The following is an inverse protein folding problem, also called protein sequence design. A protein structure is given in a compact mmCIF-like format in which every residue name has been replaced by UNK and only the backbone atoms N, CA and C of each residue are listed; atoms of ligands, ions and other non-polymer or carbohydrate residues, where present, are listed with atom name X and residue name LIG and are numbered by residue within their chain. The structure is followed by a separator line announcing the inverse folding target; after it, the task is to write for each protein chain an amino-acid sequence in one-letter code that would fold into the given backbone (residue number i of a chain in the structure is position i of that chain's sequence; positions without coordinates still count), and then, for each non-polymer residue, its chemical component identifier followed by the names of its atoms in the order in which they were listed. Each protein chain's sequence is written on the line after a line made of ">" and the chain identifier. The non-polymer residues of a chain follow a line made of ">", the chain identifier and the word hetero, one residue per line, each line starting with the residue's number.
data_IF_012193046538
#
_entry.id   IF_012193046538
#
_cell.length_a   1.000
_cell.length_b   1.000
_cell.length_c   1.000
_cell.angle_alpha   90.00
_cell.angle_beta   90.00
_cell.angle_gamma   90.00
#
_symmetry.space_group_name_H-M   'P 1'
#
loop_
_entity.id
_entity.type
_entity.pdbx_description
1 polymer ?
#
# COMPACT_ATOMS: atom_id res chain seq x y z
N UNK A 1 21.38 -17.34 -4.06
CA UNK A 1 20.97 -17.58 -3.05
C UNK A 1 20.50 -17.08 -2.51
N UNK A 2 19.28 -16.61 -1.61
CA UNK A 2 18.92 -15.30 -1.48
C UNK A 2 18.95 -15.51 0.61
N UNK A 3 20.46 -14.18 1.18
CA UNK A 3 20.45 -14.50 2.23
C UNK A 3 18.80 -14.32 3.09
N UNK A 4 17.87 -12.89 2.49
CA UNK A 4 17.31 -12.32 3.19
C UNK A 4 15.98 -13.24 3.54
N UNK A 5 15.93 -14.53 2.98
CA UNK A 5 14.45 -15.63 3.22
C UNK A 5 14.94 -16.30 4.83
N UNK A 6 16.42 -16.88 4.99
CA UNK A 6 17.14 -17.01 5.99
C UNK A 6 16.72 -16.30 7.02
N UNK A 7 16.97 -15.20 6.72
CA UNK A 7 17.03 -13.99 7.61
C UNK A 7 15.42 -13.66 8.04
N UNK A 8 14.88 -13.79 7.42
CA UNK A 8 13.42 -13.40 8.13
C UNK A 8 12.51 -14.46 8.64
N UNK A 9 12.75 -15.92 8.65
CA UNK A 9 12.42 -17.07 9.73
C UNK A 9 13.25 -16.80 10.91
N UNK A 10 14.48 -16.17 10.91
CA UNK A 10 15.01 -16.08 12.24
C UNK A 10 14.71 -14.94 12.64
N UNK A 11 14.45 -13.98 12.17
CA UNK A 11 13.53 -13.01 12.65
C UNK A 11 12.35 -13.38 13.18
N UNK A 12 11.74 -13.81 12.77
CA UNK A 12 10.38 -14.55 13.01
C UNK A 12 10.55 -15.06 14.36
N UNK A 13 11.19 -16.10 14.22
CA UNK A 13 11.18 -16.75 15.24
C UNK A 13 11.67 -15.97 16.32
N UNK A 14 12.76 -15.56 16.01
CA UNK A 14 13.08 -14.42 17.16
C UNK A 14 12.34 -13.48 18.18
N UNK A 15 11.20 -13.37 17.04
CA UNK A 15 10.28 -12.43 17.64
C UNK A 15 8.85 -12.89 18.17
N UNK A 16 8.74 -14.58 17.81
CA UNK A 16 7.25 -15.29 18.52
C UNK A 16 8.09 -15.94 20.00
N UNK A 17 9.60 -15.88 20.13
CA UNK A 17 10.18 -15.93 21.51
C UNK A 17 10.37 -15.01 22.42
N UNK A 18 9.76 -13.59 21.78
CA UNK A 18 9.78 -12.66 23.14
C UNK A 18 9.16 -12.81 23.81
N UNK A 19 8.84 -12.70 25.21
CA UNK A 19 7.82 -12.67 26.06
C UNK A 19 7.41 -11.34 26.37
N UNK A 20 7.32 -9.86 25.65
CA UNK A 20 7.65 -9.01 25.91
C UNK A 20 7.49 -8.29 24.63
N UNK A 21 6.28 -7.96 23.52
CA UNK A 21 6.77 -7.41 22.68
C UNK A 21 6.47 -6.04 22.72
N UNK A 22 7.56 -5.09 22.08
CA UNK A 22 7.33 -3.22 22.08
C UNK A 22 6.50 -3.27 20.63
N UNK A 23 5.84 -2.03 20.82
CA UNK A 23 4.93 -1.40 19.32
C UNK A 23 6.13 -1.45 18.38
N UNK A 24 7.60 -1.24 18.48
CA UNK A 24 8.88 -0.98 18.05
C UNK A 24 8.69 -2.14 17.13
N UNK A 25 9.00 -3.66 18.36
CA UNK A 25 9.33 -4.85 17.72
C UNK A 25 7.92 -5.54 16.83
N UNK A 26 6.85 -4.85 16.84
CA UNK A 26 5.76 -5.04 16.33
C UNK A 26 5.91 -4.85 14.70
N UNK A 27 6.07 -3.20 14.97
CA UNK A 27 6.61 -2.65 13.39
C UNK A 27 7.81 -3.10 12.35
N UNK A 28 9.00 -3.39 13.37
CA UNK A 28 9.92 -4.02 12.80
C UNK A 28 9.86 -5.59 11.53
N UNK A 29 8.93 -5.90 12.89
CA UNK A 29 8.45 -7.18 12.30
C UNK A 29 7.24 -7.31 11.14
N UNK A 30 6.22 -5.87 10.85
CA UNK A 30 5.89 -5.95 9.69
C UNK A 30 6.80 -5.45 8.56
N UNK A 31 7.55 -4.86 8.99
CA UNK A 31 8.59 -3.92 7.95
C UNK A 31 9.09 -5.22 7.21
N UNK A 32 10.08 -5.76 8.08
CA UNK A 32 10.96 -6.91 7.67
C UNK A 32 10.02 -8.00 6.43
N UNK A 33 8.76 -8.60 7.14
CA UNK A 33 8.10 -9.14 6.20
C UNK A 33 7.87 -8.85 5.02
N UNK A 34 6.68 -7.66 5.30
CA UNK A 34 6.63 -6.51 4.13
C UNK A 34 7.75 -6.35 2.83
N UNK A 35 8.87 -5.96 3.67
CA UNK A 35 10.13 -5.73 2.44
C UNK A 35 10.15 -6.95 1.73
N UNK A 36 10.35 -7.99 2.47
CA UNK A 36 10.66 -9.56 1.75
C UNK A 36 9.35 -9.94 0.78
N UNK A 37 8.15 -9.30 0.63
CA UNK A 37 7.26 -9.71 -0.66
C UNK A 37 6.09 -10.35 0.61
N UNK A 38 5.95 -11.11 1.94
CA UNK A 38 5.20 -11.53 2.60
C UNK A 38 3.87 -11.10 3.31
N UNK A 39 3.35 -10.23 2.20
CA UNK A 39 2.37 -9.39 2.76
C UNK A 39 1.03 -9.74 3.21
N UNK A 40 0.91 -11.28 3.23
CA UNK A 40 0.05 -11.75 3.96
C UNK A 40 0.50 -11.91 5.45
N UNK A 41 1.70 -12.63 5.67
CA UNK A 41 2.22 -12.23 7.09
C UNK A 41 2.76 -10.99 7.96
N UNK A 42 2.64 -10.02 6.85
CA UNK A 42 3.01 -8.33 7.32
C UNK A 42 1.62 -7.85 7.28
N UNK A 43 -0.05 -7.98 7.00
CA UNK A 43 -0.97 -8.08 7.09
C UNK A 43 -1.28 -8.97 8.41
N UNK A 44 -1.28 -9.55 9.01
CA UNK A 44 -1.56 -10.54 9.87
C UNK A 44 -0.47 -10.02 11.29
N UNK A 45 0.67 -10.18 11.16
CA UNK A 45 0.95 -9.39 12.20
C UNK A 45 0.50 -7.97 12.40
N UNK A 46 0.04 -6.98 11.67
CA UNK A 46 -0.42 -5.85 11.59
C UNK A 46 -2.06 -5.68 12.49
N UNK A 47 -2.76 -7.12 12.01
CA UNK A 47 -3.69 -7.19 12.87
C UNK A 47 -3.75 -7.52 14.26
N UNK A 48 -2.68 -8.09 14.66
CA UNK A 48 -2.19 -8.35 15.94
C UNK A 48 -1.81 -6.83 16.57
N UNK A 49 -1.31 -6.21 15.87
CA UNK A 49 -0.59 -5.42 16.38
C UNK A 49 -2.26 -3.97 17.01
N UNK A 50 -2.95 -4.30 15.79
CA UNK A 50 -4.32 -3.49 16.29
C UNK A 50 -5.16 -4.09 17.43
N UNK A 51 -4.47 -5.07 17.56
CA UNK A 51 -5.39 -5.85 18.63
C UNK A 51 -5.25 -5.49 19.95
N UNK A 52 -3.85 -5.39 20.07
CA UNK A 52 -3.05 -5.69 21.43
C UNK A 52 -2.66 -3.91 21.54
N UNK A 53 -3.11 -3.30 20.61
CA UNK A 53 -2.65 -1.57 20.56
C UNK A 53 -3.85 -0.98 19.85
N UNK A 54 -5.09 -0.54 21.28
CA UNK A 54 -5.81 0.03 20.51
C UNK A 54 -6.21 1.40 20.21
N UNK A 55 -4.75 2.24 20.42
CA UNK A 55 -4.94 3.12 20.25
C UNK A 55 -3.68 3.35 19.29
N UNK A 56 -3.20 3.24 17.90
CA UNK A 56 -2.21 3.13 17.34
C UNK A 56 -2.66 4.34 16.37
N UNK A 57 -3.38 5.02 16.58
CA UNK A 57 -3.51 6.38 16.19
C UNK A 57 -3.12 7.61 16.55
N UNK A 58 -2.77 7.76 18.18
CA UNK A 58 -1.79 8.99 18.63
C UNK A 58 -0.09 8.29 18.58
N UNK A 59 -0.21 7.21 17.92
CA UNK A 59 0.95 7.21 17.87
C UNK A 59 1.52 7.96 16.45
N UNK A 60 2.22 8.88 16.93
CA UNK A 60 2.11 10.76 15.70
C UNK A 60 3.44 10.19 14.61
N UNK A 61 4.16 8.82 14.67
CA UNK A 61 4.43 8.71 13.41
C UNK A 61 4.16 7.20 12.38
N UNK A 62 3.19 7.43 11.68
CA UNK A 62 2.45 6.65 10.88
C UNK A 62 3.78 6.78 9.39
N UNK A 63 5.01 7.42 9.69
CA UNK A 63 6.16 7.00 8.99
C UNK A 63 6.76 5.15 8.79
N UNK A 64 6.69 4.43 7.91
CA UNK A 64 7.28 3.15 8.33
C UNK A 64 6.02 2.38 8.00
N UNK A 65 5.88 1.18 7.63
CA UNK A 65 5.23 0.51 6.37
C UNK A 65 3.92 -0.05 7.09
N UNK A 66 3.19 0.36 7.73
CA UNK A 66 1.95 -0.03 8.50
C UNK A 66 0.69 0.51 7.82
N UNK A 67 0.89 2.03 7.57
CA UNK A 67 -0.04 2.33 6.32
C UNK A 67 -0.03 1.64 5.05
N UNK A 68 0.97 1.60 4.56
CA UNK A 68 0.90 0.66 3.25
C UNK A 68 0.34 -0.45 3.11
N UNK A 69 0.43 -1.25 3.87
CA UNK A 69 -0.15 -2.90 4.69
C UNK A 69 -1.78 -2.58 4.64
N UNK A 70 -2.17 -1.53 5.41
CA UNK A 70 -3.50 -1.29 5.61
C UNK A 70 -3.97 -0.56 3.77
N UNK A 71 -3.63 0.19 3.19
CA UNK A 71 -3.79 0.22 1.77
C UNK A 71 -4.03 -0.62 0.91
N UNK A 72 -2.91 -1.27 0.60
CA UNK A 72 -2.56 -2.65 -0.27
C UNK A 72 -3.80 -3.97 0.20
N UNK A 73 -4.10 -4.43 1.64
CA UNK A 73 -4.83 -4.73 1.90
C UNK A 73 -6.60 -4.34 1.31
N UNK A 74 -6.74 -2.84 1.83
CA UNK A 74 -7.97 -2.38 1.70
C UNK A 74 -8.34 -2.27 -0.05
N UNK A 75 -7.21 -2.48 -1.26
CA UNK A 75 -7.49 -2.49 -2.26
C UNK A 75 -7.21 -4.02 -2.83
N UNK A 76 -7.23 -4.70 -2.50
CA UNK A 76 -7.25 -6.32 -2.47
C UNK A 76 -8.54 -6.99 -2.03
N UNK A 77 -9.13 -6.63 -0.81
CA UNK A 77 -10.02 -6.94 -0.54
C UNK A 77 -11.77 -5.80 -1.41
N UNK A 78 -11.62 -5.09 -2.62
CA UNK A 78 -12.29 -4.56 -3.25
C UNK A 78 -12.29 -3.49 -2.76
N UNK A 79 -11.99 -2.74 -1.63
CA UNK A 79 -12.67 -1.96 -1.19
C UNK A 79 -11.92 -0.53 -1.40
N UNK A 80 -10.97 -0.10 -3.01
CA UNK A 80 -10.07 0.96 -3.26
C UNK A 80 -10.40 2.33 -3.16
N UNK A 81 -11.94 2.68 -2.93
CA UNK A 81 -11.94 3.83 -2.63
C UNK A 81 -11.80 4.59 -1.20
N UNK A 82 -11.82 3.03 -0.27
CA UNK A 82 -11.61 3.81 1.13
C UNK A 82 -9.42 3.50 1.51
N UNK A 83 -9.12 3.23 0.73
CA UNK A 83 -7.54 2.80 0.13
C UNK A 83 -7.37 4.24 -0.20
N UNK A 84 -8.30 4.91 -1.03
CA UNK A 84 -7.80 5.96 -2.03
C UNK A 84 -8.51 6.90 -1.08
N UNK A 85 -9.27 6.78 -0.33
CA UNK A 85 -9.70 8.33 0.73
C UNK A 85 -8.60 7.98 2.31
N UNK A 86 -8.09 6.92 2.58
CA UNK A 86 -6.71 7.30 3.47
C UNK A 86 -5.95 7.93 2.87
N UNK A 87 -5.45 7.47 1.44
CA UNK A 87 -4.05 8.20 0.97
C UNK A 87 -4.12 9.54 0.87
N UNK A 88 -5.26 10.48 0.55
CA UNK A 88 -5.85 10.91 0.59
C UNK A 88 -5.93 12.14 1.91
N UNK A 89 -5.83 11.49 2.85
CA UNK A 89 -5.80 11.53 4.25
C UNK A 89 -4.08 11.78 4.91
N UNK A 90 -3.70 11.56 3.81
CA UNK A 90 -1.77 11.39 3.55
C UNK A 90 -1.31 10.48 4.69
N UNK A 91 -1.89 9.09 4.73
CA UNK A 91 -1.68 7.97 5.30
C UNK A 91 -0.09 7.35 4.43
N UNK A 92 0.54 6.91 5.01
CA UNK A 92 1.82 6.83 3.83
C UNK A 92 2.03 5.33 3.15
N UNK A 93 1.82 5.62 1.96
CA UNK A 93 2.07 4.78 0.89
C UNK A 93 3.58 4.96 0.57
N UNK A 94 3.94 3.62 0.17
CA UNK A 94 5.14 3.11 -0.42
C UNK A 94 4.82 2.67 -2.35
N UNK A 95 5.98 2.75 -2.75
CA UNK A 95 5.51 2.11 -4.16
C UNK A 95 4.62 1.36 -4.42
N UNK A 96 4.72 0.48 -3.96
CA UNK A 96 3.58 -0.90 -3.98
C UNK A 96 2.03 -0.77 -3.55
N UNK A 97 2.06 0.29 -2.80
CA UNK A 97 1.05 0.76 -2.52
C UNK A 97 0.24 2.00 -3.25
N UNK A 98 1.11 2.62 -3.50
CA UNK A 98 0.70 3.54 -4.83
C UNK A 98 0.42 2.59 -5.98
N UNK A 99 1.08 1.45 -6.52
CA UNK A 99 0.15 0.67 -7.51
C UNK A 99 -0.80 -0.27 -7.55
N UNK A 100 -0.48 -0.37 -6.54
CA UNK A 100 -1.97 -1.49 -5.71
C UNK A 100 -3.10 -0.36 -6.40
N UNK A 101 -3.24 0.91 -5.52
CA UNK A 101 -4.68 1.71 -5.57
C UNK A 101 -4.51 2.29 -7.00
N UNK A 102 -3.38 2.09 -8.02
CA UNK A 102 -3.36 3.36 -8.77
C UNK A 102 -4.26 1.91 -9.77
N UNK A 103 -4.09 0.43 -9.81
CA UNK A 103 -4.32 -0.40 -10.59
C UNK A 103 -6.03 -0.67 -10.59
N UNK A 104 -6.34 -0.63 -9.04
CA UNK A 104 -7.99 0.10 -8.77
C UNK A 104 -8.72 0.34 -9.15
N UNK A 105 -7.87 1.49 -9.53
CA UNK A 105 -8.65 3.32 -9.75
C UNK A 105 -9.90 2.65 -10.72
N UNK A 106 -11.17 3.16 -10.82
CA UNK A 106 -12.07 2.98 -11.99
C UNK A 106 -12.35 4.03 -13.05
N UNK A 107 -12.05 5.32 -12.13
CA UNK A 107 -12.04 7.10 -12.95
C UNK A 107 -10.47 7.73 -12.95
N UNK A 108 -10.78 8.28 -13.73
CA UNK A 108 -9.62 9.52 -14.42
C UNK A 108 -9.51 10.62 -12.70
N UNK A 109 -10.44 10.92 -12.30
CA UNK A 109 -10.75 11.29 -11.00
C UNK A 109 -9.59 10.96 -9.76
N UNK A 110 -9.98 9.45 -9.76
CA UNK A 110 -9.35 8.60 -8.43
C UNK A 110 -7.68 8.53 -9.28
N UNK A 111 -7.22 8.26 -10.33
CA UNK A 111 -6.04 8.22 -10.82
C UNK A 111 -5.23 9.56 -10.26
N UNK A 112 -5.94 11.04 -11.23
CA UNK A 112 -5.53 12.47 -10.30
C UNK A 112 -5.35 11.98 -9.29
N UNK A 113 -5.91 11.63 -8.26
CA UNK A 113 -5.54 11.79 -6.79
C UNK A 113 -4.56 11.20 -6.58
N UNK A 114 -4.25 10.04 -6.91
CA UNK A 114 -2.91 9.04 -6.88
C UNK A 114 -1.92 9.50 -7.42
N UNK A 115 -2.25 10.18 -8.42
CA UNK A 115 -0.98 10.88 -9.19
C UNK A 115 -0.92 12.21 -7.86
N UNK A 116 -1.26 12.88 -7.79
CA UNK A 116 -1.16 14.01 -6.97
C UNK A 116 -0.38 13.66 -5.39
N UNK A 117 -0.87 12.33 -5.36
CA UNK A 117 -0.47 11.86 -3.89
C UNK A 117 0.99 11.13 -4.02
N UNK A 118 1.51 11.16 -5.32
CA UNK A 118 2.60 10.12 -5.24
C UNK A 118 3.66 11.50 -5.34
N UNK A 119 2.95 12.59 -6.24
CA UNK A 119 4.01 13.43 -6.55
C UNK A 119 4.29 14.39 -5.46
N UNK A 120 3.96 14.55 -4.15
CA UNK A 120 4.21 14.76 -3.10
C UNK A 120 5.07 13.62 -2.09
N UNK A 121 4.92 12.40 -2.59
CA UNK A 121 5.74 11.74 -1.96
C UNK A 121 7.25 11.63 -2.55
N UNK A 122 7.99 10.76 -1.58
CA UNK A 122 9.29 10.46 -1.63
C UNK A 122 9.72 10.08 -3.17
N UNK A 123 8.98 9.33 -3.84
CA UNK A 123 8.63 8.62 -4.84
C UNK A 123 8.31 9.08 -6.17
N UNK A 124 8.22 10.73 -6.32
CA UNK A 124 7.85 11.65 -7.37
C UNK A 124 8.57 11.49 -8.49
N UNK A 125 9.79 10.95 -8.69
CA UNK A 125 10.77 10.60 -9.75
C UNK A 125 11.04 9.40 -10.09
N UNK A 126 9.90 8.42 -9.89
CA UNK A 126 10.14 6.87 -9.88
C UNK A 126 9.68 7.14 -11.37
N UNK A 127 10.30 6.16 -12.01
CA UNK A 127 10.17 6.76 -13.32
C UNK A 127 9.23 5.33 -13.78
N UNK A 128 9.33 4.19 -13.18
CA UNK A 128 8.47 2.80 -13.33
C UNK A 128 6.91 3.34 -13.36
N UNK A 129 6.96 4.20 -12.06
CA UNK A 129 4.99 4.10 -11.77
C UNK A 129 4.34 5.17 -12.33
N UNK A 130 5.23 6.07 -12.64
CA UNK A 130 4.89 7.33 -13.53
C UNK A 130 4.58 6.43 -14.25
N UNK A 131 4.85 6.10 -15.63
CA UNK A 131 5.09 5.42 -17.23
C UNK A 131 3.64 4.66 -16.49
N UNK A 132 3.49 3.65 -15.65
CA UNK A 132 2.32 3.04 -15.11
C UNK A 132 1.40 3.70 -15.00
N UNK A 133 1.17 4.73 -14.48
CA UNK A 133 0.34 5.81 -14.69
C UNK A 133 -0.39 6.48 -15.33
N UNK A 134 0.80 7.06 -16.47
CA UNK A 134 0.44 7.48 -17.81
C UNK A 134 -0.41 6.29 -18.56
N UNK A 135 0.26 5.37 -18.65
CA UNK A 135 0.03 4.35 -19.71
C UNK A 135 -1.96 3.93 -19.11
N UNK A 136 -1.98 4.05 -17.86
CA UNK A 136 -3.86 3.85 -16.87
C UNK A 136 -4.48 4.55 -17.87
N UNK A 137 -3.75 6.22 -17.62
CA UNK A 137 -4.73 7.44 -18.12
C UNK A 137 -5.16 7.68 -19.64
N UNK A 138 -4.05 6.83 -20.81
CA UNK A 138 -4.38 6.62 -22.04
C UNK A 138 -5.30 5.88 -22.27
N UNK A 139 -5.24 4.68 -21.59
CA UNK A 139 -6.12 3.47 -21.48
C UNK A 139 -7.48 4.08 -21.23
N UNK A 140 -7.79 4.83 -19.73
CA UNK A 140 -9.07 5.19 -19.56
C UNK A 140 -9.63 6.13 -20.46
N UNK A 141 -8.70 7.06 -21.01
CA UNK A 141 -9.46 8.06 -22.38
C UNK A 141 -9.63 7.39 -23.56
N UNK A 142 -9.18 6.80 -24.13
CA UNK A 142 -9.28 5.39 -24.94
C UNK A 142 -10.66 4.77 -24.75
N UNK A 143 -10.91 4.64 -23.42
CA UNK A 143 -12.06 3.68 -23.56
C UNK A 143 -13.56 4.70 -23.63
N UNK A 144 -13.12 6.11 -23.00
CA UNK A 144 -14.58 7.08 -22.69
C UNK A 144 -14.19 7.32 -24.54
N UNK A 145 -13.70 7.64 -25.35
CA UNK A 145 -13.63 7.70 -26.70
C UNK A 145 -14.31 6.74 -27.43
N UNK A 146 -14.42 5.63 -27.37
CA UNK A 146 -15.13 4.30 -27.51
C UNK A 146 -16.69 3.98 -27.20
N UNK A 147 -16.62 4.99 -26.41
CA UNK A 147 -18.41 4.38 -25.51
C UNK A 147 -19.22 5.66 -25.99
N UNK A 148 -18.45 6.91 -26.59
CA UNK A 148 -18.79 8.17 -27.19
C UNK A 148 -19.22 8.03 -28.68
N UNK A 149 -18.48 6.99 -29.67
CA UNK A 149 -18.47 6.21 -30.78
C UNK A 149 -19.81 5.52 -31.42
N UNK A 150 -20.52 5.40 -30.25
CA UNK A 150 -21.51 3.83 -30.91
C UNK A 150 -23.15 4.37 -30.67
N UNK A 151 -23.10 5.99 -30.51
CA UNK A 151 -24.62 5.94 -30.74
C UNK A 151 -25.07 6.90 -31.72
N UNK A 152 -25.33 5.73 -33.04
CA UNK A 152 -26.11 6.11 -34.03
C UNK A 152 -26.13 5.68 -35.31
N UNK A 153 -26.49 4.63 -35.70
CA UNK A 153 -27.60 5.02 -36.85
C UNK A 153 -29.02 5.85 -36.44
#
# INVERSE_FOLDING_TARGET
>A
MYPKCDLLKFSRKTFDQMAYRTLDSWLLMIEVSYNAGEFEEAFWLFKQLKTNYHDLHKTKHLISPVGSVELIQLCRSGKGRKALKLLEMGVHANLHAFFEIAAGCRTIAELNLVRGCLQRSAFSHNTFINSKIDQMFEQMHANLKNKDGHGHP
#
